data_IF_959861934176
#
_entry.id   IF_959861934176
#
_cell.length_a   1.000
_cell.length_b   1.000
_cell.length_c   1.000
_cell.angle_alpha   90.00
_cell.angle_beta   90.00
_cell.angle_gamma   90.00
#
_symmetry.space_group_name_H-M   'P 1'
#
loop_
_entity.id
_entity.type
_entity.pdbx_description
1 polymer ?
#
# COMPACT_ATOMS: atom_id res chain seq x y z
N UNK A 1 -34.10 -3.70 27.79
CA UNK A 1 -33.17 -3.33 26.82
C UNK A 1 -31.55 -3.29 27.72
N UNK A 2 -31.00 -3.79 26.38
CA UNK A 2 -29.46 -3.89 27.39
C UNK A 2 -28.89 -2.50 26.80
N UNK A 3 -27.52 -2.24 28.28
CA UNK A 3 -26.95 -1.12 27.50
C UNK A 3 -26.49 -1.33 25.83
N UNK A 4 -25.95 -2.58 25.30
CA UNK A 4 -25.61 -2.37 23.46
C UNK A 4 -26.48 -2.12 22.97
N UNK A 5 -27.68 -2.33 23.35
CA UNK A 5 -29.00 -1.79 22.98
C UNK A 5 -29.01 -0.43 22.23
N UNK A 6 -28.75 0.19 23.68
CA UNK A 6 -29.52 1.72 23.57
C UNK A 6 -27.95 2.07 22.47
N UNK A 7 -26.54 1.89 22.16
CA UNK A 7 -25.90 2.34 21.74
C UNK A 7 -26.13 1.92 20.02
N UNK A 8 -26.53 0.57 19.73
CA UNK A 8 -27.28 0.24 18.39
C UNK A 8 -28.23 0.79 18.14
N UNK A 9 -29.14 1.32 18.81
CA UNK A 9 -30.47 1.93 18.66
C UNK A 9 -30.02 3.46 18.08
N UNK A 10 -29.09 4.10 18.78
CA UNK A 10 -28.95 5.51 18.87
C UNK A 10 -27.90 5.77 17.43
N UNK A 11 -27.23 4.72 16.91
CA UNK A 11 -26.07 4.66 15.94
C UNK A 11 -26.97 4.46 15.01
N UNK A 12 -27.92 3.47 14.74
CA UNK A 12 -28.72 3.49 13.26
C UNK A 12 -29.83 4.61 13.43
N UNK A 13 -30.29 5.36 14.49
CA UNK A 13 -31.02 6.46 14.29
C UNK A 13 -30.75 7.36 13.65
N UNK A 14 -29.12 7.88 14.24
CA UNK A 14 -28.52 9.34 13.87
C UNK A 14 -28.04 8.88 12.39
N UNK A 15 -27.97 7.38 11.66
CA UNK A 15 -27.37 7.16 10.62
C UNK A 15 -28.77 7.48 9.56
N UNK A 16 -30.01 7.16 9.82
CA UNK A 16 -31.29 7.17 9.47
C UNK A 16 -31.04 8.75 8.94
N UNK A 17 -31.44 9.29 10.27
CA UNK A 17 -32.34 11.16 10.09
C UNK A 17 -30.87 11.95 9.90
N UNK A 18 -29.53 11.32 9.32
CA UNK A 18 -28.37 12.15 9.18
C UNK A 18 -28.34 11.55 7.21
N UNK A 19 -29.08 10.91 7.18
CA UNK A 19 -28.53 10.43 5.56
C UNK A 19 -27.13 9.97 4.87
N UNK A 20 -26.79 9.46 6.22
CA UNK A 20 -25.12 9.10 6.66
C UNK A 20 -24.63 7.73 6.42
N UNK A 21 -23.79 7.48 6.25
CA UNK A 21 -23.07 5.59 6.28
C UNK A 21 -22.52 5.56 7.55
N UNK A 22 -21.78 6.87 8.29
CA UNK A 22 -21.19 6.42 8.73
C UNK A 22 -21.30 7.47 10.14
N UNK A 23 -20.10 7.36 10.90
CA UNK A 23 -20.61 8.59 12.76
C UNK A 23 -19.35 7.94 13.14
N UNK A 24 -18.54 9.16 13.32
CA UNK A 24 -17.66 9.44 14.67
C UNK A 24 -17.77 9.35 15.90
N UNK A 25 -17.53 8.42 16.99
CA UNK A 25 -18.40 8.11 18.02
C UNK A 25 -18.77 9.42 19.10
N UNK A 26 -17.78 10.88 18.57
CA UNK A 26 -17.36 11.59 19.29
C UNK A 26 -19.11 12.45 19.25
N UNK A 27 -18.97 12.69 17.63
CA UNK A 27 -20.11 12.97 17.09
C UNK A 27 -21.23 12.59 17.48
N UNK A 28 -21.53 10.95 17.86
CA UNK A 28 -22.21 10.45 18.00
C UNK A 28 -23.11 10.65 19.60
N UNK A 29 -21.75 10.72 20.21
CA UNK A 29 -22.10 10.91 22.02
C UNK A 29 -23.13 12.30 22.10
N UNK A 30 -22.46 13.47 21.47
CA UNK A 30 -23.01 14.82 21.80
C UNK A 30 -24.75 14.67 20.57
N UNK A 31 -24.51 14.07 19.44
CA UNK A 31 -25.97 13.74 19.05
C UNK A 31 -26.88 13.18 20.15
N UNK A 32 -26.64 12.24 20.67
CA UNK A 32 -27.41 11.73 21.91
C UNK A 32 -27.70 12.66 22.99
N UNK A 33 -26.76 13.54 23.57
CA UNK A 33 -26.71 14.24 24.55
C UNK A 33 -27.92 15.45 24.29
N UNK A 34 -27.54 15.79 23.09
CA UNK A 34 -28.55 16.96 22.81
C UNK A 34 -30.13 16.12 22.46
N UNK A 35 -30.40 14.99 22.60
CA UNK A 35 -31.88 14.68 22.74
C UNK A 35 -32.73 14.68 23.65
N UNK A 36 -34.03 15.17 24.21
CA UNK A 36 -34.56 15.20 25.52
C UNK A 36 -34.32 14.00 26.05
N UNK A 37 -34.52 14.15 27.65
CA UNK A 37 -33.75 13.25 28.70
C UNK A 37 -34.86 12.03 28.00
N UNK A 38 -36.09 11.88 27.96
CA UNK A 38 -37.10 11.27 27.48
C UNK A 38 -36.58 9.90 26.45
N UNK A 39 -35.65 10.51 25.58
CA UNK A 39 -35.34 9.39 24.27
C UNK A 39 -33.62 9.30 24.73
N UNK A 40 -33.12 9.33 25.80
CA UNK A 40 -31.76 9.34 26.00
C UNK A 40 -31.60 8.26 27.35
N UNK A 41 -32.58 7.70 27.45
CA UNK A 41 -32.59 7.03 28.79
C UNK A 41 -31.82 5.24 28.63
N UNK A 42 -30.62 4.87 29.16
CA UNK A 42 -29.80 4.46 29.12
C UNK A 42 -29.99 2.87 30.57
N UNK A 43 -30.12 2.25 30.45
CA UNK A 43 -30.03 1.09 31.03
C UNK A 43 -28.74 0.92 31.98
N UNK A 44 -29.26 0.81 33.24
CA UNK A 44 -28.05 1.24 34.51
C UNK A 44 -27.28 -0.15 35.07
N UNK A 45 -26.16 -0.48 35.38
CA UNK A 45 -25.42 -1.76 35.79
C UNK A 45 -26.34 -2.53 37.01
N UNK A 46 -27.10 -1.61 37.55
CA UNK A 46 -27.49 -2.10 38.49
C UNK A 46 -28.98 -2.45 38.73
N UNK A 47 -29.53 -2.71 37.40
CA UNK A 47 -31.09 -2.53 37.38
C UNK A 47 -31.59 -1.00 36.74
N UNK A 48 -32.72 -0.96 36.50
CA UNK A 48 -33.35 0.62 35.90
C UNK A 48 -32.95 1.11 34.64
N UNK A 49 -33.10 2.38 34.89
CA UNK A 49 -32.68 3.32 33.82
C UNK A 49 -32.09 4.40 34.24
N UNK A 50 -31.58 5.11 33.68
CA UNK A 50 -30.56 6.48 33.70
C UNK A 50 -30.55 7.21 32.61
N UNK A 51 -30.43 8.77 32.94
CA UNK A 51 -30.27 9.47 31.63
C UNK A 51 -28.73 9.75 30.88
N UNK A 52 -28.67 9.63 29.94
CA UNK A 52 -26.97 9.42 29.08
C UNK A 52 -26.38 10.94 29.32
N UNK A 53 -25.50 11.11 29.93
CA UNK A 53 -24.98 12.34 30.19
C UNK A 53 -23.76 13.11 29.35
N UNK A 54 -23.26 14.29 29.12
CA UNK A 54 -22.44 14.71 28.82
C UNK A 54 -20.88 15.00 29.66
N UNK A 55 -21.10 13.47 30.04
CA UNK A 55 -19.95 12.84 31.39
C UNK A 55 -18.43 11.82 30.55
N UNK A 56 -17.63 12.26 30.76
CA UNK A 56 -16.63 10.96 30.20
C UNK A 56 -16.43 9.58 30.52
N UNK A 57 -17.48 9.23 31.17
CA UNK A 57 -17.84 8.50 31.82
C UNK A 57 -18.89 7.89 30.95
N UNK A 58 -19.68 8.63 30.29
CA UNK A 58 -20.75 7.91 29.56
C UNK A 58 -20.14 7.88 27.93
N UNK A 59 -19.14 9.30 27.73
CA UNK A 59 -18.70 9.13 26.36
C UNK A 59 -17.79 7.76 26.13
N UNK A 60 -17.15 7.50 27.15
CA UNK A 60 -16.21 5.88 27.13
C UNK A 60 -16.81 5.05 27.54
N UNK A 61 -18.13 4.80 27.93
CA UNK A 61 -19.04 3.89 27.89
C UNK A 61 -19.74 3.15 26.36
N UNK A 62 -19.88 4.69 25.96
CA UNK A 62 -20.48 4.25 24.41
C UNK A 62 -19.55 3.59 23.43
N UNK A 63 -18.13 4.35 23.87
CA UNK A 63 -16.82 3.74 22.88
C UNK A 63 -17.38 2.08 23.02
N UNK A 64 -17.17 2.21 24.70
CA UNK A 64 -16.56 0.83 24.77
C UNK A 64 -17.86 -0.14 24.16
N UNK A 65 -19.49 0.22 24.03
CA UNK A 65 -20.28 -0.51 24.12
C UNK A 65 -20.74 -0.33 22.12
N UNK A 66 -20.03 0.53 21.31
CA UNK A 66 -19.89 0.72 19.79
C UNK A 66 -18.39 -0.76 19.40
N UNK A 67 -18.23 -0.33 20.36
CA UNK A 67 -16.43 -1.39 20.15
C UNK A 67 -17.49 -3.09 19.85
N UNK A 68 -18.18 -3.14 21.31
CA UNK A 68 -19.09 -4.65 21.54
C UNK A 68 -19.43 -5.23 20.52
N UNK A 69 -20.16 -4.08 19.99
CA UNK A 69 -21.44 -4.06 19.12
C UNK A 69 -20.84 -4.59 18.00
N UNK A 70 -19.87 -3.63 17.25
CA UNK A 70 -18.71 -4.17 16.25
C UNK A 70 -17.88 -5.45 16.25
N UNK A 71 -17.45 -5.68 17.39
CA UNK A 71 -17.33 -7.37 17.27
C UNK A 71 -18.23 -8.30 17.74
N UNK A 72 -19.07 -8.24 17.97
CA UNK A 72 -20.86 -9.11 18.17
C UNK A 72 -21.30 -8.97 16.40
N UNK A 73 -20.67 -8.12 15.46
CA UNK A 73 -21.67 -7.93 14.09
C UNK A 73 -22.58 -7.51 14.48
N UNK A 74 -23.47 -6.61 15.14
CA UNK A 74 -24.90 -5.98 15.66
C UNK A 74 -24.47 -4.71 14.73
N UNK A 75 -23.49 -4.13 14.65
CA UNK A 75 -23.40 -3.02 13.30
C UNK A 75 -22.01 -2.99 12.88
N UNK A 76 -21.97 -2.88 11.12
CA UNK A 76 -21.07 -2.96 10.33
C UNK A 76 -19.85 -2.26 10.66
N UNK A 77 -19.05 -2.60 10.76
CA UNK A 77 -17.79 -1.95 11.10
C UNK A 77 -17.55 -0.99 10.44
N UNK A 78 -17.95 -0.31 9.02
CA UNK A 78 -18.06 0.68 8.19
C UNK A 78 -19.03 1.78 8.91
N UNK A 79 -19.54 1.66 9.39
CA UNK A 79 -20.61 2.83 10.22
C UNK A 79 -20.01 3.76 11.08
N UNK A 80 -18.70 3.57 11.80
CA UNK A 80 -17.49 4.21 12.07
C UNK A 80 -16.87 4.54 12.09
N UNK A 81 -16.43 6.07 11.87
CA UNK A 81 -15.55 6.55 11.29
C UNK A 81 -14.55 6.42 12.00
N UNK A 82 -12.71 6.87 11.76
CA UNK A 82 -11.61 6.69 12.48
C UNK A 82 -11.16 7.63 12.44
N UNK A 83 -11.16 9.20 13.07
CA UNK A 83 -10.22 10.39 12.35
C UNK A 83 -8.93 10.46 12.70
N UNK A 84 -8.61 10.03 14.10
CA UNK A 84 -7.12 9.94 14.48
C UNK A 84 -6.40 9.25 13.93
N UNK A 85 -6.45 8.38 13.21
CA UNK A 85 -5.24 7.01 12.96
C UNK A 85 -5.02 7.51 11.15
N UNK A 86 -4.13 7.77 10.72
CA UNK A 86 -3.62 7.69 9.56
C UNK A 86 -4.01 6.77 9.04
N UNK A 87 -4.11 7.30 7.47
CA UNK A 87 -4.17 5.39 6.05
C UNK A 87 -3.27 4.77 6.30
N UNK A 88 -3.49 3.43 6.70
CA UNK A 88 -2.76 2.61 6.81
C UNK A 88 -2.07 2.62 5.33
N UNK A 89 -1.06 2.30 5.15
CA UNK A 89 0.07 1.59 3.57
C UNK A 89 -0.53 -0.26 3.64
N UNK A 90 -1.34 -0.56 3.14
CA UNK A 90 -1.35 -1.91 2.71
C UNK A 90 -0.64 -2.71 1.30
N UNK A 91 -0.19 -3.37 1.60
CA UNK A 91 0.32 -4.27 0.48
C UNK A 91 -0.29 -5.00 -0.40
N UNK A 92 -0.09 -4.55 -1.85
CA UNK A 92 -0.82 -5.73 -2.63
C UNK A 92 -0.97 -7.46 -1.94
N UNK A 93 -2.54 -7.39 -2.09
CA UNK A 93 -2.56 -9.24 -1.74
C UNK A 93 -2.23 -10.11 -2.55
N UNK A 94 -2.41 -9.86 -3.93
CA UNK A 94 -1.64 -10.68 -4.60
C UNK A 94 -0.44 -9.57 -5.89
N UNK A 95 0.01 -10.21 -6.23
CA UNK A 95 1.02 -9.67 -7.41
C UNK A 95 0.13 -10.06 -8.70
N UNK A 96 -0.83 -9.11 -9.20
CA UNK A 96 -0.59 -8.88 -10.02
C UNK A 96 0.06 -8.38 -11.22
N UNK A 97 0.56 -9.27 -11.92
CA UNK A 97 1.88 -8.80 -12.44
C UNK A 97 1.00 -7.79 -13.61
N UNK A 98 0.99 -6.72 -13.87
CA UNK A 98 0.67 -5.29 -15.01
C UNK A 98 1.79 -5.91 -15.79
N UNK A 99 1.14 -6.52 -17.04
CA UNK A 99 2.32 -6.70 -18.02
C UNK A 99 1.47 -6.13 -19.39
N UNK A 100 1.78 -4.85 -20.16
CA UNK A 100 2.13 -4.80 -21.03
C UNK A 100 2.67 -5.35 -22.28
N UNK A 101 1.68 -5.23 -23.63
CA UNK A 101 2.96 -5.69 -24.87
C UNK A 101 3.32 -4.29 -25.37
N UNK A 102 4.72 -4.10 -25.61
CA UNK A 102 5.35 -3.29 -26.47
C UNK A 102 5.79 -3.29 -27.38
N UNK A 103 5.60 -2.69 -28.76
CA UNK A 103 6.20 -2.92 -30.13
C UNK A 103 7.20 -2.19 -29.95
N UNK A 104 8.94 -3.37 -30.07
CA UNK A 104 9.79 -2.79 -29.93
C UNK A 104 10.30 -2.29 -31.69
N UNK A 105 10.44 -1.11 -31.53
CA UNK A 105 10.84 -0.69 -33.08
C UNK A 105 12.51 -1.40 -32.86
N UNK A 106 12.77 -2.04 -34.40
CA UNK A 106 14.35 -2.09 -34.70
C UNK A 106 15.16 -0.80 -33.92
N UNK A 107 15.90 -1.20 -32.65
CA UNK A 107 16.68 0.60 -33.13
C UNK A 107 17.06 0.48 -34.37
N UNK A 108 17.36 2.22 -34.46
CA UNK A 108 17.91 2.65 -35.73
C UNK A 108 19.24 2.47 -35.52
N UNK A 109 20.26 1.84 -35.21
CA UNK A 109 21.18 1.23 -34.81
C UNK A 109 21.61 -0.42 -34.67
N UNK A 110 20.34 -0.79 -35.36
CA UNK A 110 19.79 -2.70 -35.16
C UNK A 110 19.15 -2.52 -37.30
N UNK A 111 18.70 -1.30 -37.28
CA UNK A 111 19.20 -1.08 -38.54
C UNK A 111 20.32 -1.01 -38.99
N UNK A 112 21.12 -1.89 -40.15
CA UNK A 112 22.15 -1.40 -40.21
C UNK A 112 22.25 -0.02 -40.44
N UNK A 113 23.74 0.83 -39.57
CA UNK A 113 24.06 2.00 -39.54
C UNK A 113 23.22 3.13 -41.31
N UNK A 114 22.30 2.99 -40.71
CA UNK A 114 21.86 4.21 -41.81
C UNK A 114 22.13 5.21 -41.75
N UNK A 115 23.38 5.79 -42.29
CA UNK A 115 23.99 6.80 -42.74
C UNK A 115 22.94 7.01 -44.13
N UNK A 116 22.65 8.81 -44.36
CA UNK A 116 22.14 9.15 -45.15
C UNK A 116 22.00 8.49 -46.27
N UNK A 117 23.14 8.16 -46.93
CA UNK A 117 23.86 7.64 -47.77
C UNK A 117 22.86 6.46 -48.29
N UNK A 118 22.58 5.68 -47.42
CA UNK A 118 22.30 3.75 -47.10
C UNK A 118 20.32 3.77 -47.59
N UNK A 119 20.28 3.18 -48.71
CA UNK A 119 18.72 2.88 -48.87
C UNK A 119 17.97 2.00 -47.45
N UNK A 120 16.69 2.64 -47.37
CA UNK A 120 16.00 2.14 -46.64
C UNK A 120 15.88 1.11 -46.87
N UNK A 121 15.14 -0.45 -45.99
CA UNK A 121 15.23 -1.54 -46.05
C UNK A 121 13.58 -1.70 -46.70
N UNK A 122 13.17 -2.37 -47.93
CA UNK A 122 12.12 -2.76 -48.27
C UNK A 122 11.05 -3.41 -47.04
N UNK A 123 10.08 -2.50 -47.66
CA UNK A 123 8.45 -3.24 -46.40
C UNK A 123 8.82 -4.04 -46.24
N UNK A 124 9.43 -5.59 -46.59
CA UNK A 124 9.22 -6.55 -45.86
C UNK A 124 10.39 -6.66 -45.17
N UNK A 125 11.51 -6.31 -45.36
CA UNK A 125 12.53 -6.32 -43.91
C UNK A 125 12.29 -5.34 -43.28
N UNK A 126 11.34 -4.55 -43.27
CA UNK A 126 11.30 -3.74 -42.30
C UNK A 126 9.93 -4.42 -41.10
N UNK A 127 8.90 -4.76 -42.06
CA UNK A 127 7.78 -5.71 -41.08
C UNK A 127 8.53 -6.92 -40.30
N UNK A 128 9.50 -7.69 -41.17
CA UNK A 128 10.56 -8.79 -40.33
C UNK A 128 11.34 -8.48 -38.98
N UNK A 129 11.63 -6.89 -39.46
CA UNK A 129 12.63 -6.25 -37.68
C UNK A 129 11.58 -6.01 -36.99
N UNK A 130 9.81 -5.82 -37.21
CA UNK A 130 9.06 -5.31 -35.81
C UNK A 130 9.13 -6.45 -34.81
N UNK A 131 9.66 -6.46 -33.61
CA UNK A 131 9.44 -7.53 -32.66
C UNK A 131 8.16 -6.88 -31.72
N UNK A 132 7.79 -7.58 -30.85
CA UNK A 132 6.99 -7.16 -30.04
C UNK A 132 7.24 -8.41 -28.59
N UNK A 133 7.47 -6.85 -28.13
CA UNK A 133 8.45 -7.44 -26.64
C UNK A 133 7.30 -7.45 -25.12
N UNK A 134 7.16 -8.28 -24.59
CA UNK A 134 6.26 -8.31 -23.46
C UNK A 134 7.07 -7.83 -22.36
N UNK A 135 6.85 -7.22 -21.60
CA UNK A 135 7.28 -6.51 -20.39
C UNK A 135 6.05 -6.12 -19.14
N UNK A 136 7.14 -7.31 -18.63
CA UNK A 136 6.06 -7.57 -17.09
C UNK A 136 6.95 -6.57 -16.14
N UNK A 137 5.81 -6.07 -15.52
CA UNK A 137 6.72 -5.18 -14.32
C UNK A 137 6.84 -6.13 -12.53
N UNK A 138 7.73 -6.39 -12.63
CA UNK A 138 8.17 -7.56 -11.44
C UNK A 138 7.88 -6.57 -10.69
N UNK A 139 6.43 -6.82 -9.73
CA UNK A 139 5.96 -6.63 -8.31
C UNK A 139 6.17 -7.99 -7.61
N UNK A 140 7.14 -6.82 -6.20
CA UNK A 140 7.30 -8.59 -5.25
C UNK A 140 6.09 -9.31 -4.93
N UNK A 141 5.94 -10.64 -5.48
CA UNK A 141 5.29 -11.75 -4.89
C UNK A 141 4.93 -12.03 -3.78
N UNK A 142 4.39 -11.08 -2.69
CA UNK A 142 4.74 -11.99 -1.09
C UNK A 142 3.02 -12.81 -1.00
N UNK A 143 2.85 -13.15 -2.41
CA UNK A 143 2.04 -14.55 -2.17
C UNK A 143 2.07 -16.07 -1.49
N UNK A 144 3.25 -16.20 -1.50
CA UNK A 144 4.03 -17.13 -0.44
C UNK A 144 4.51 -17.03 1.00
N UNK A 145 4.24 -15.92 1.74
CA UNK A 145 4.63 -15.48 3.07
C UNK A 145 3.63 -15.98 3.74
N UNK A 146 4.29 -16.55 4.74
CA UNK A 146 3.30 -17.81 5.70
C UNK A 146 2.83 -16.91 6.58
N UNK A 147 2.71 -15.56 6.67
CA UNK A 147 2.23 -14.67 7.64
C UNK A 147 1.72 -13.27 6.84
N UNK A 148 0.93 -12.78 7.45
CA UNK A 148 0.66 -11.33 6.67
C UNK A 148 1.37 -10.64 7.97
N UNK A 149 2.16 -9.67 7.53
CA UNK A 149 3.50 -8.36 8.41
C UNK A 149 2.87 -7.84 8.46
N UNK A 150 2.57 -7.04 9.71
CA UNK A 150 1.85 -5.99 9.82
C UNK A 150 2.96 -5.34 10.81
N UNK A 151 3.60 -3.94 10.41
CA UNK A 151 4.12 -2.88 11.19
C UNK A 151 3.42 -2.06 12.14
N UNK A 152 3.00 -2.01 13.17
CA UNK A 152 2.84 -1.21 14.16
C UNK A 152 3.60 -0.06 14.86
N UNK A 153 3.45 1.32 14.48
CA UNK A 153 4.45 2.28 14.87
C UNK A 153 3.62 3.11 15.44
N UNK A 154 3.74 3.73 16.77
CA UNK A 154 3.48 4.99 17.40
C UNK A 154 4.36 6.10 16.65
N UNK A 155 3.49 6.87 16.38
CA UNK A 155 4.03 8.33 15.32
C UNK A 155 4.76 7.95 14.25
N UNK A 156 4.42 9.15 13.48
CA UNK A 156 4.53 9.58 12.11
C UNK A 156 6.05 9.84 11.54
N UNK A 157 7.02 10.06 13.07
CA UNK A 157 8.25 11.13 12.24
C UNK A 157 9.60 10.61 11.24
N UNK A 158 9.33 9.08 10.77
CA UNK A 158 10.06 8.28 10.22
C UNK A 158 9.18 7.62 8.87
N UNK A 159 8.29 8.24 8.43
CA UNK A 159 7.02 7.40 7.95
C UNK A 159 7.34 7.27 6.68
N UNK A 160 8.53 8.03 5.32
CA UNK A 160 8.75 7.62 4.35
C UNK A 160 9.62 6.32 4.12
N UNK A 161 10.43 6.46 4.98
CA UNK A 161 11.97 5.43 4.99
C UNK A 161 11.01 4.10 5.73
N UNK A 162 10.14 3.92 6.74
CA UNK A 162 9.81 3.07 7.26
C UNK A 162 8.47 1.92 6.07
N UNK A 163 7.88 3.09 5.56
CA UNK A 163 6.96 2.65 3.78
C UNK A 163 8.01 2.06 3.05
N UNK A 164 8.98 2.62 2.69
CA UNK A 164 9.89 1.94 1.95
C UNK A 164 10.60 0.71 2.29
N UNK A 165 10.70 0.95 3.38
CA UNK A 165 11.69 -0.19 4.12
C UNK A 165 9.96 -1.35 3.87
N UNK A 166 8.89 -1.15 4.76
CA UNK A 166 8.11 -1.91 4.76
C UNK A 166 7.25 -2.77 2.97
N UNK A 167 7.27 -1.95 2.27
CA UNK A 167 7.28 -2.53 0.69
C UNK A 167 8.22 -3.38 0.30
N UNK A 168 9.23 -2.82 0.60
CA UNK A 168 10.41 -4.40 0.12
C UNK A 168 10.47 -5.39 0.90
N UNK A 169 10.09 -5.51 1.81
CA UNK A 169 9.90 -6.84 2.65
C UNK A 169 7.66 -7.00 2.58
N UNK A 170 6.87 -6.21 1.70
CA UNK A 170 5.91 -6.75 1.65
C UNK A 170 5.04 -6.82 3.39
N UNK A 171 5.59 -5.64 3.87
CA UNK A 171 5.00 -5.59 5.08
C UNK A 171 3.70 -4.21 5.30
N UNK A 172 2.59 -4.46 5.47
CA UNK A 172 1.26 -3.81 6.05
C UNK A 172 2.07 -2.49 6.85
N UNK A 173 1.83 -1.07 6.77
CA UNK A 173 2.43 -0.02 7.63
C UNK A 173 1.28 0.70 8.34
N UNK A 174 1.21 0.42 9.63
CA UNK A 174 0.16 1.27 10.31
C UNK A 174 1.02 2.13 11.20
N UNK A 175 0.53 3.62 10.96
CA UNK A 175 1.05 4.52 12.09
C UNK A 175 -0.41 4.84 12.85
N UNK A 176 -0.07 5.18 13.79
CA UNK A 176 -1.35 5.50 15.20
C UNK A 176 -0.59 6.37 16.14
N UNK A 177 -1.87 6.81 16.42
CA UNK A 177 -1.68 7.93 17.72
C UNK A 177 -2.37 7.40 18.85
N UNK A 178 -1.31 6.89 19.91
CA UNK A 178 -2.58 6.70 20.91
C UNK A 178 -3.25 5.44 20.79
N UNK A 179 -4.58 4.71 21.73
CA UNK A 179 -4.81 3.90 21.46
C UNK A 179 -5.28 3.18 19.72
N UNK A 180 -5.18 2.05 19.50
CA UNK A 180 -5.20 1.46 17.89
C UNK A 180 -7.19 1.39 18.37
N UNK A 181 -7.58 1.76 16.81
CA UNK A 181 -8.99 1.90 16.68
C UNK A 181 -9.28 0.86 16.31
N UNK A 182 -10.46 0.31 16.35
CA UNK A 182 -11.48 -0.86 16.42
C UNK A 182 -11.27 -1.35 14.40
N UNK A 183 -11.55 -0.23 13.65
CA UNK A 183 -11.33 0.40 12.16
C UNK A 183 -10.18 -0.81 11.91
N UNK A 184 -8.71 -0.29 11.97
CA UNK A 184 -7.97 -0.67 11.87
C UNK A 184 -7.43 -1.79 12.19
N UNK A 185 -7.79 -2.67 13.03
CA UNK A 185 -8.07 -4.17 13.55
C UNK A 185 -8.82 -4.38 12.58
N UNK A 186 -9.74 -4.59 12.00
CA UNK A 186 -10.72 -5.04 11.35
C UNK A 186 -10.09 -4.71 9.83
N UNK A 187 -9.80 -3.88 9.67
CA UNK A 187 -8.60 -3.82 8.23
C UNK A 187 -7.77 -5.01 8.12
N UNK A 188 -6.66 -4.66 8.76
CA UNK A 188 -5.66 -5.65 9.27
C UNK A 188 -6.10 -6.94 8.95
N UNK A 189 -7.61 -7.02 9.69
CA UNK A 189 -7.90 -8.64 10.37
C UNK A 189 -8.38 -9.05 8.97
N UNK A 190 -9.28 -8.35 8.20
CA UNK A 190 -10.35 -9.04 6.88
C UNK A 190 -8.95 -9.06 5.76
N UNK A 191 -7.85 -8.51 5.69
CA UNK A 191 -6.95 -8.98 4.58
C UNK A 191 -6.08 -10.56 4.86
N UNK A 192 -6.01 -10.08 5.92
CA UNK A 192 -5.56 -11.85 6.51
C UNK A 192 -6.29 -12.95 6.42
N UNK A 193 -7.57 -12.94 6.58
CA UNK A 193 -8.35 -13.70 6.50
C UNK A 193 -8.44 -13.96 4.77
N UNK A 194 -8.46 -12.78 4.45
CA UNK A 194 -8.87 -13.33 2.46
C UNK A 194 -7.64 -14.07 1.92
N UNK A 195 -6.47 -13.96 2.85
CA UNK A 195 -5.30 -14.72 2.30
C UNK A 195 -5.01 -15.94 2.68
N UNK A 196 -5.81 -16.34 3.91
CA UNK A 196 -6.12 -17.35 5.09
C UNK A 196 -4.85 -17.30 5.71
N UNK A 197 -4.42 -15.91 5.91
CA UNK A 197 -2.86 -16.08 6.80
C UNK A 197 -3.29 -15.69 8.00
N UNK A 198 -2.34 -16.23 9.16
CA UNK A 198 -2.18 -15.93 10.28
C UNK A 198 -1.37 -14.22 10.20
N UNK A 199 -1.15 -12.78 11.51
CA UNK A 199 -0.67 -12.05 11.45
C UNK A 199 0.46 -12.19 12.24
N UNK A 200 1.74 -11.41 11.40
CA UNK A 200 3.07 -11.06 12.35
C UNK A 200 2.91 -9.88 12.90
N UNK A 201 2.82 -9.43 13.87
CA UNK A 201 2.37 -8.22 14.27
C UNK A 201 4.02 -7.67 14.83
N UNK A 202 4.49 -6.75 14.24
CA UNK A 202 6.32 -5.61 14.64
C UNK A 202 5.65 -4.71 15.18
N UNK A 203 5.99 -4.33 16.02
CA UNK A 203 5.36 -3.27 16.87
C UNK A 203 6.91 -2.13 17.49
N UNK A 204 6.39 -1.10 17.25
CA UNK A 204 7.37 0.05 17.73
C UNK A 204 6.64 0.75 18.18
N UNK A 205 7.18 1.19 19.73
CA UNK A 205 6.31 2.31 20.06
C UNK A 205 7.74 3.26 21.81
N UNK A 206 7.28 3.80 22.02
CA UNK A 206 7.85 4.52 23.12
C UNK A 206 8.00 3.30 24.23
N UNK A 207 8.76 3.56 25.06
CA UNK A 207 9.28 3.08 26.43
C UNK A 207 8.40 3.28 27.51
N UNK A 208 7.08 3.10 27.19
CA UNK A 208 6.49 3.90 28.86
C UNK A 208 5.18 2.76 28.83
N UNK A 209 4.31 2.68 29.82
CA UNK A 209 3.15 1.85 30.06
C UNK A 209 2.12 1.90 29.31
N UNK A 210 2.46 2.90 28.41
CA UNK A 210 0.89 3.10 27.51
C UNK A 210 1.63 2.32 26.46
N UNK A 211 2.97 2.74 25.96
CA UNK A 211 3.37 1.74 24.39
C UNK A 211 3.35 0.88 24.63
N UNK A 212 3.67 0.37 26.13
CA UNK A 212 4.29 -1.49 26.79
C UNK A 212 2.60 -2.16 26.75
N UNK A 213 1.43 -1.60 27.05
CA UNK A 213 0.62 -2.35 27.11
C UNK A 213 -0.73 -2.39 25.54
N UNK A 214 -0.44 -1.33 24.91
CA UNK A 214 -0.80 -1.55 23.75
C UNK A 214 -0.85 -2.23 22.72
N UNK A 215 0.81 -3.18 22.63
CA UNK A 215 0.73 -3.82 21.81
C UNK A 215 -0.25 -5.84 21.89
N UNK A 216 -0.17 -5.92 23.41
CA UNK A 216 -1.15 -7.02 23.65
C UNK A 216 -2.41 -6.53 23.54
N UNK A 217 -2.75 -5.37 23.58
CA UNK A 217 -4.07 -4.95 23.70
C UNK A 217 -4.56 -5.34 21.83
N UNK A 218 -3.65 -4.87 21.24
CA UNK A 218 -4.14 -5.20 19.95
C UNK A 218 -4.08 -6.28 19.70
N UNK A 219 -3.39 -7.01 19.97
CA UNK A 219 -3.32 -8.54 19.33
C UNK A 219 -4.96 -9.39 19.88
N UNK A 220 -4.89 -8.92 21.16
CA UNK A 220 -5.90 -9.75 21.97
C UNK A 220 -7.45 -9.23 20.93
N UNK A 221 -7.67 -8.15 20.68
CA UNK A 221 -8.48 -8.07 19.64
C UNK A 221 -8.34 -8.30 17.59
N UNK A 222 -7.05 -8.70 17.71
CA UNK A 222 -7.10 -9.59 16.79
C UNK A 222 -7.75 -10.57 16.90
N UNK A 223 -6.83 -11.60 17.95
CA UNK A 223 -7.86 -12.53 18.11
C UNK A 223 -9.72 -13.10 18.26
N UNK A 224 -9.73 -11.72 18.95
CA UNK A 224 -11.24 -12.13 19.02
C UNK A 224 -12.15 -11.70 17.77
N UNK A 225 -11.50 -11.74 16.86
CA UNK A 225 -12.08 -11.36 15.56
C UNK A 225 -11.81 -12.62 14.55
N UNK A 226 -10.09 -12.83 14.77
CA UNK A 226 -9.75 -13.86 14.06
C UNK A 226 -8.98 -14.86 15.21
N UNK A 227 -9.61 -15.84 15.33
CA UNK A 227 -8.88 -16.39 16.34
C UNK A 227 -7.80 -17.86 15.97
N UNK A 228 -6.77 -17.10 16.07
CA UNK A 228 -5.46 -18.33 15.55
C UNK A 228 -4.74 -18.65 16.86
N UNK A 229 -3.47 -19.49 16.66
CA UNK A 229 -2.49 -19.66 17.38
C UNK A 229 -1.21 -19.52 17.12
N UNK A 230 -1.38 -19.50 15.63
CA UNK A 230 -0.07 -18.99 14.90
C UNK A 230 0.35 -17.47 14.93
N UNK A 231 -0.46 -16.79 15.25
CA UNK A 231 -0.61 -15.12 15.17
C UNK A 231 0.75 -14.81 15.94
N UNK A 232 1.27 -14.00 15.48
CA UNK A 232 3.09 -13.68 16.36
C UNK A 232 2.60 -12.14 16.84
N UNK A 233 3.16 -11.92 18.10
CA UNK A 233 3.60 -10.25 18.41
C UNK A 233 5.46 -9.87 18.65
N UNK A 234 6.03 -9.53 18.26
CA UNK A 234 7.52 -8.90 18.27
C UNK A 234 7.12 -7.70 18.29
N UNK A 235 8.05 -6.93 19.73
CA UNK A 235 8.32 -5.57 19.73
C UNK A 235 9.90 -5.34 19.36
N UNK A 236 9.54 -4.55 18.54
CA UNK A 236 11.00 -4.33 17.12
C UNK A 236 11.90 -3.14 18.02
N UNK A 237 10.75 -2.16 18.33
CA UNK A 237 11.51 -0.65 19.34
C UNK A 237 10.50 -0.46 20.12
N UNK A 238 10.62 0.15 20.86
CA UNK A 238 11.83 0.29 22.05
C UNK A 238 11.66 -0.86 22.87
N UNK A 239 12.94 -1.45 24.00
CA UNK A 239 12.85 -2.74 24.54
C UNK A 239 14.34 -2.37 25.61
N UNK A 240 14.09 -3.07 26.54
CA UNK A 240 15.05 -2.56 28.07
C UNK A 240 16.58 -2.37 27.28
N UNK A 241 16.59 -3.53 26.70
CA UNK A 241 18.32 -3.74 26.45
C UNK A 241 18.87 -2.60 25.37
N UNK A 242 17.14 -2.45 24.64
CA UNK A 242 17.94 -1.58 23.81
C UNK A 242 18.48 0.27 23.83
N UNK A 243 17.65 0.34 25.15
CA UNK A 243 17.76 1.47 26.35
C UNK A 243 19.47 1.45 26.97
N UNK A 244 19.81 0.85 27.44
CA UNK A 244 20.94 -0.13 27.99
C UNK A 244 21.86 -0.05 26.79
N UNK A 245 21.90 -1.02 25.66
CA UNK A 245 22.80 -1.00 24.80
C UNK A 245 22.89 0.77 23.84
N UNK A 246 21.88 1.20 24.02
CA UNK A 246 22.41 2.61 23.02
C UNK A 246 22.65 4.04 23.75
N UNK A 247 22.31 3.26 25.32
CA UNK A 247 22.43 4.42 26.20
C UNK A 247 21.50 5.43 26.22
N UNK A 248 20.11 5.05 26.03
CA UNK A 248 19.11 5.91 25.76
C UNK A 248 18.87 6.81 26.78
N UNK A 249 18.50 7.78 26.57
CA UNK A 249 18.25 9.16 27.69
C UNK A 249 16.98 8.76 28.43
N UNK A 250 16.97 8.90 29.69
CA UNK A 250 15.58 8.76 30.20
C UNK A 250 14.54 9.96 30.24
N UNK A 251 13.51 9.48 29.43
CA UNK A 251 12.62 11.11 29.50
C UNK A 251 12.10 10.99 30.62
N UNK A 252 10.85 10.27 31.33
CA UNK A 252 10.29 11.30 32.91
C UNK A 252 10.37 9.36 32.95
N UNK A 253 9.84 9.72 34.68
CA UNK A 253 9.00 8.46 35.81
C UNK A 253 7.78 7.76 35.30
N UNK A 254 7.47 6.77 35.07
CA UNK A 254 5.98 6.43 35.04
C UNK A 254 4.82 7.50 35.62
N UNK A 255 5.31 7.32 37.19
CA UNK A 255 4.41 8.59 37.99
C UNK A 255 4.12 9.90 37.94
N UNK A 256 5.14 10.41 36.49
CA UNK A 256 4.61 11.71 36.18
C UNK A 256 3.49 11.96 35.84
N UNK A 257 3.00 10.58 34.51
CA UNK A 257 1.83 10.86 33.56
C UNK A 257 0.73 10.24 33.92
N UNK A 258 0.08 10.08 35.46
CA UNK A 258 -0.85 9.53 35.81
C UNK A 258 -1.25 8.00 35.30
N UNK A 259 -0.33 7.25 35.18
CA UNK A 259 -0.90 6.11 35.05
C UNK A 259 -0.92 5.47 36.49
N UNK A 260 -1.46 4.23 36.99
CA UNK A 260 -2.28 3.57 38.16
C UNK A 260 -0.70 3.13 38.49
N UNK A 261 -0.75 2.58 40.12
CA UNK A 261 0.11 1.85 40.22
C UNK A 261 -0.02 0.85 39.96
N UNK A 262 -0.82 -0.25 39.54
CA UNK A 262 -0.69 -1.68 38.61
C UNK A 262 -0.19 -1.55 37.32
N UNK A 263 -0.60 -0.23 36.68
CA UNK A 263 0.01 -0.57 35.40
C UNK A 263 1.46 0.07 35.53
N UNK A 264 2.42 0.64 36.16
CA UNK A 264 3.63 0.72 36.76
C UNK A 264 4.47 -0.89 37.25
N UNK A 265 3.84 -1.25 38.25
CA UNK A 265 4.15 -2.12 38.62
C UNK A 265 4.34 -3.48 37.03
N UNK A 266 3.11 -3.49 36.96
CA UNK A 266 2.99 -4.68 35.22
C UNK A 266 4.32 -4.28 34.20
N UNK A 267 4.62 -2.88 33.98
CA UNK A 267 5.49 -2.11 33.59
C UNK A 267 6.90 -2.38 34.02
N UNK A 268 6.80 -2.63 34.78
CA UNK A 268 8.04 -2.56 35.53
C UNK A 268 8.41 -3.93 35.34
N UNK A 269 7.90 -5.09 35.80
CA UNK A 269 7.66 -6.04 36.14
C UNK A 269 8.27 -7.18 34.41
N UNK A 270 7.56 -6.40 33.30
CA UNK A 270 7.30 -6.94 31.84
C UNK A 270 8.72 -6.40 31.38
N UNK A 271 8.84 -5.09 31.61
CA UNK A 271 9.85 -4.42 30.76
C UNK A 271 11.74 -4.65 31.01
N UNK A 272 11.24 -5.00 32.31
CA UNK A 272 12.91 -5.21 33.12
C UNK A 272 13.34 -3.37 33.82
N UNK A 273 12.27 -2.66 34.23
CA UNK A 273 12.77 -1.19 34.95
C UNK A 273 11.70 -0.40 34.52
N UNK A 274 12.06 0.86 35.65
CA UNK A 274 11.11 1.73 35.94
C UNK A 274 11.35 3.19 34.91
N UNK A 275 12.72 3.11 34.26
CA UNK A 275 12.91 4.06 33.13
C UNK A 275 11.75 4.37 31.95
N UNK A 276 11.46 5.58 31.72
CA UNK A 276 10.28 5.31 30.45
C UNK A 276 11.46 6.05 29.36
N UNK A 277 11.17 6.05 28.30
CA UNK A 277 12.24 6.68 27.15
C UNK A 277 11.62 7.01 25.79
N UNK A 278 11.19 7.61 25.05
CA UNK A 278 10.70 7.93 23.66
C UNK A 278 11.93 7.21 22.74
N UNK A 279 10.55 6.92 22.30
CA UNK A 279 11.19 6.06 20.40
C UNK A 279 12.25 7.55 20.03
N UNK A 280 11.73 8.16 19.84
CA UNK A 280 12.62 9.88 19.40
C UNK A 280 14.03 9.92 19.76
N UNK A 281 14.37 9.31 20.99
CA UNK A 281 15.45 9.46 21.44
C UNK A 281 16.93 8.29 20.56
N UNK A 282 15.83 7.25 19.94
CA UNK A 282 16.35 6.38 19.04
C UNK A 282 16.94 6.90 17.89
N UNK A 283 18.29 6.98 17.25
CA UNK A 283 18.21 7.34 15.67
C UNK A 283 17.74 6.42 15.04
N UNK A 284 17.05 7.30 13.76
CA UNK A 284 16.81 6.52 12.75
C UNK A 284 16.83 5.41 12.19
N UNK A 285 18.58 5.54 11.67
CA UNK A 285 19.38 4.37 10.90
C UNK A 285 19.13 3.12 11.65
N UNK A 286 19.46 3.47 13.20
CA UNK A 286 19.29 2.38 14.34
C UNK A 286 17.68 1.85 14.16
N UNK A 287 16.96 2.76 14.06
CA UNK A 287 15.63 2.38 14.06
C UNK A 287 14.98 1.01 13.25
N UNK A 288 15.92 1.54 11.30
CA UNK A 288 15.51 1.06 10.17
C UNK A 288 16.19 -0.32 10.08
N UNK A 289 17.47 -0.11 10.55
CA UNK A 289 17.94 -1.65 10.78
C UNK A 289 17.34 -2.58 11.59
N UNK A 290 16.88 -1.80 13.00
CA UNK A 290 16.25 -3.13 13.55
C UNK A 290 15.17 -3.42 13.46
N UNK A 291 14.02 -2.44 12.73
CA UNK A 291 13.15 -2.92 11.50
C UNK A 291 13.44 -3.89 10.04
N UNK A 292 14.40 -3.64 9.83
CA UNK A 292 15.33 -4.76 8.43
C UNK A 292 15.42 -5.44 9.40
N UNK A 293 15.98 -5.87 10.03
CA UNK A 293 16.08 -7.16 10.37
C UNK A 293 15.38 -8.27 11.21
N UNK A 294 14.01 -7.36 11.83
CA UNK A 294 12.85 -7.59 12.32
C UNK A 294 11.93 -8.55 10.68
N UNK A 295 12.10 -7.49 9.79
CA UNK A 295 11.33 -7.54 8.49
C UNK A 295 11.88 -8.91 7.69
N UNK A 296 13.41 -9.23 7.65
CA UNK A 296 13.70 -10.23 7.37
C UNK A 296 13.73 -11.68 8.25
N UNK A 297 13.74 -11.18 9.22
CA UNK A 297 13.07 -13.12 10.36
C UNK A 297 11.71 -13.47 9.49
N UNK A 298 11.05 -12.50 9.29
CA UNK A 298 9.61 -12.71 9.07
C UNK A 298 9.20 -13.16 7.42
N UNK A 299 10.01 -12.08 6.84
CA UNK A 299 9.72 -12.60 5.34
C UNK A 299 10.27 -13.46 4.66
N UNK A 300 9.53 -13.98 3.41
CA UNK A 300 10.14 -14.87 2.48
C UNK A 300 11.27 -14.34 1.84
N UNK A 301 11.89 -14.94 2.09
CA UNK A 301 13.54 -14.89 0.92
C UNK A 301 13.62 -15.05 -0.14
N UNK A 302 12.96 -16.43 -1.05
CA UNK A 302 13.19 -16.92 -2.13
C UNK A 302 11.74 -16.64 -2.71
N UNK A 303 12.23 -15.60 -3.37
CA UNK A 303 11.17 -15.28 -4.14
C UNK A 303 10.56 -16.19 -5.75
N UNK A 304 9.67 -16.66 -5.09
CA UNK A 304 8.67 -17.87 -6.16
C UNK A 304 9.13 -17.16 -7.64
N UNK A 305 9.80 -17.04 -8.61
CA UNK A 305 9.48 -16.28 -9.99
C UNK A 305 9.07 -17.45 -10.83
N UNK A 306 8.32 -18.26 -10.45
CA UNK A 306 7.09 -19.29 -10.96
C UNK A 306 6.39 -18.47 -11.74
N UNK A 307 5.29 -17.72 -10.86
CA UNK A 307 4.25 -16.92 -11.34
C UNK A 307 4.63 -15.89 -12.22
N UNK A 308 5.85 -14.97 -11.76
CA UNK A 308 6.46 -14.05 -12.94
C UNK A 308 6.54 -14.66 -13.92
N UNK A 309 7.86 -15.75 -14.33
CA UNK A 309 7.78 -16.40 -15.28
C UNK A 309 6.56 -17.22 -16.31
N UNK A 310 5.37 -17.65 -15.55
CA UNK A 310 4.06 -16.97 -16.44
C UNK A 310 3.41 -16.58 -16.72
N UNK A 311 3.31 -15.31 -16.28
CA UNK A 311 2.81 -14.01 -16.66
C UNK A 311 3.60 -13.91 -17.94
N UNK A 312 5.26 -13.74 -17.97
CA UNK A 312 5.79 -13.57 -18.79
C UNK A 312 5.36 -14.41 -20.13
N UNK A 313 4.81 -15.92 -19.86
CA UNK A 313 4.92 -16.90 -20.96
C UNK A 313 3.64 -16.77 -21.06
N UNK A 314 2.34 -15.83 -20.94
CA UNK A 314 1.70 -16.10 -21.42
C UNK A 314 1.35 -14.47 -22.24
N UNK A 315 2.02 -13.51 -21.42
CA UNK A 315 2.46 -12.33 -22.31
C UNK A 315 2.76 -12.90 -23.61
N UNK A 316 3.78 -13.13 -23.94
CA UNK A 316 4.64 -13.48 -25.26
C UNK A 316 3.49 -14.72 -26.14
N UNK A 317 2.62 -15.58 -25.74
CA UNK A 317 2.11 -16.15 -26.00
C UNK A 317 0.75 -15.01 -26.73
N UNK A 318 0.33 -14.32 -26.04
CA UNK A 318 -0.60 -13.36 -26.57
C UNK A 318 0.26 -12.13 -27.52
N UNK A 319 1.81 -11.37 -27.39
CA UNK A 319 2.07 -11.38 -28.55
C UNK A 319 2.09 -11.90 -29.71
N UNK A 320 2.44 -13.01 -29.65
CA UNK A 320 2.54 -14.13 -30.75
C UNK A 320 1.51 -13.86 -31.79
N UNK A 321 0.48 -13.86 -30.50
CA UNK A 321 -1.22 -13.88 -31.15
C UNK A 321 -1.65 -12.63 -32.09
N UNK A 322 -1.24 -11.77 -31.52
CA UNK A 322 -1.24 -10.40 -31.81
C UNK A 322 -0.55 -9.77 -33.14
N UNK A 323 0.94 -10.47 -33.07
CA UNK A 323 1.53 -9.89 -34.09
C UNK A 323 0.88 -10.91 -35.02
N UNK A 324 0.46 -12.31 -35.13
CA UNK A 324 -0.27 -12.52 -36.60
C UNK A 324 -1.80 -11.65 -36.74
N UNK A 325 -2.28 -11.52 -35.94
CA UNK A 325 -3.70 -10.66 -36.51
C UNK A 325 -3.60 -9.44 -36.80
N UNK A 326 -2.44 -8.67 -36.61
CA UNK A 326 -2.27 -7.37 -37.28
C UNK A 326 -2.00 -7.33 -38.43
N UNK A 327 -2.69 -6.62 -39.24
CA UNK A 327 -3.26 -6.38 -40.72
C UNK A 327 -1.48 -5.16 -40.54
N UNK A 328 -0.52 -5.01 -40.91
CA UNK A 328 0.11 -4.29 -41.36
C UNK A 328 -0.04 -3.56 -42.79
N UNK A 329 -0.60 -4.20 -43.87
CA UNK A 329 -0.51 -3.92 -45.09
C UNK A 329 -1.20 -2.67 -45.70
N UNK A 330 -2.08 -1.80 -44.58
CA UNK A 330 -2.61 -0.58 -44.46
C UNK A 330 -1.30 1.09 -44.12
N UNK A 331 -0.44 0.30 -43.66
CA UNK A 331 0.99 0.73 -43.60
C UNK A 331 1.97 1.19 -44.94
N UNK A 332 1.85 -0.05 -45.83
CA UNK A 332 2.52 0.03 -46.32
C UNK A 332 3.11 0.92 -47.74
N UNK A 333 1.93 1.48 -47.79
CA UNK A 333 1.92 2.68 -48.96
C UNK A 333 2.39 3.77 -47.98
N UNK A 334 2.06 4.20 -46.96
CA UNK A 334 3.01 5.26 -46.60
C UNK A 334 4.35 4.80 -46.02
N UNK A 335 4.85 3.74 -45.78
CA UNK A 335 6.09 3.67 -45.65
C UNK A 335 6.92 3.56 -47.14
N UNK A 336 6.41 2.95 -48.04
CA UNK A 336 6.60 2.86 -49.39
C UNK A 336 6.87 4.40 -49.89
N UNK A 337 6.25 5.42 -49.58
CA UNK A 337 6.26 7.16 -49.45
C UNK A 337 7.79 7.15 -49.32
N UNK A 338 7.62 7.42 -47.69
CA UNK A 338 8.69 7.47 -47.50
C UNK A 338 10.27 6.64 -47.81
N UNK A 339 10.36 6.00 -47.80
CA UNK A 339 11.25 4.80 -48.21
C UNK A 339 11.84 5.78 -49.68
N UNK A 340 11.07 5.70 -50.52
CA UNK A 340 11.08 6.57 -52.19
C UNK A 340 11.78 8.17 -51.90
N UNK A 341 11.06 8.59 -50.68
CA UNK A 341 11.38 10.14 -50.57
C UNK A 341 12.81 10.03 -49.99
N UNK A 342 13.00 9.40 -48.80
CA UNK A 342 14.35 8.98 -48.00
C UNK A 342 15.13 8.78 -49.37
N UNK A 343 15.35 7.92 -49.97
CA UNK A 343 16.28 7.04 -51.33
C UNK A 343 16.61 8.30 -52.25
N UNK A 344 15.55 9.07 -52.56
CA UNK A 344 15.78 10.34 -53.57
C UNK A 344 16.52 11.43 -53.17
N UNK A 345 16.48 11.62 -51.74
CA UNK A 345 17.04 12.36 -51.03
C UNK A 345 18.51 11.77 -50.86
N UNK A 346 19.00 10.64 -50.40
CA UNK A 346 20.39 10.13 -50.15
C UNK A 346 21.10 9.95 -51.72
N UNK A 347 19.90 9.77 -52.58
CA UNK A 347 20.98 9.57 -54.01
C UNK A 347 20.91 11.67 -54.24
N UNK A 348 20.84 12.72 -54.01
CA UNK A 348 21.08 13.98 -54.14
C UNK A 348 22.15 14.27 -53.24
N UNK A 349 21.94 13.97 -51.98
CA UNK A 349 23.49 13.87 -50.85
C UNK A 349 24.55 13.37 -51.24
N UNK A 350 24.42 12.04 -52.07
CA UNK A 350 25.48 11.16 -52.92
C UNK A 350 26.27 12.37 -53.81
N UNK A 351 24.62 12.87 -54.25
CA UNK A 351 25.86 13.60 -55.64
C UNK A 351 26.42 14.99 -55.38
N UNK A 352 26.49 15.99 -54.21
CA UNK A 352 26.53 16.86 -53.52
C UNK A 352 27.11 16.83 -52.25
N UNK A 353 28.34 15.61 -52.09
CA UNK A 353 29.06 15.87 -51.19
C UNK A 353 29.57 17.00 -50.17
N UNK A 354 29.50 17.90 -50.39
CA UNK A 354 29.88 19.53 -49.84
C UNK A 354 29.02 20.00 -49.07
N UNK A 355 27.84 19.69 -49.09
CA UNK A 355 26.27 20.59 -48.66
C UNK A 355 25.81 19.47 -47.61
N UNK A 356 26.28 18.73 -46.77
CA UNK A 356 25.42 18.12 -46.14
C UNK A 356 24.97 17.99 -45.39
N UNK A 357 25.47 19.28 -44.35
CA UNK A 357 24.98 19.11 -42.92
C UNK A 357 23.83 19.25 -42.49
N UNK A 358 23.33 20.35 -43.24
CA UNK A 358 21.40 20.99 -43.50
C UNK A 358 20.70 20.06 -43.42
N UNK A 359 21.03 19.38 -44.85
CA UNK A 359 20.10 18.58 -45.49
C UNK A 359 20.04 16.80 -44.81
N UNK A 360 21.27 16.47 -44.17
CA UNK A 360 21.18 15.21 -43.28
C UNK A 360 20.62 15.76 -41.97
N UNK A 361 20.49 16.85 -41.63
CA UNK A 361 19.56 17.23 -39.96
C UNK A 361 18.06 17.21 -40.44
N UNK A 362 17.45 17.59 -41.78
CA UNK A 362 16.16 17.59 -42.49
C UNK A 362 16.26 15.93 -41.90
N UNK A 363 16.43 14.95 -43.16
CA UNK A 363 16.33 13.75 -43.41
C UNK A 363 16.52 12.73 -41.77
N UNK A 364 17.22 13.55 -41.39
CA UNK A 364 16.88 12.24 -40.03
C UNK A 364 15.69 12.87 -39.08
N UNK A 365 15.44 14.31 -39.23
CA UNK A 365 13.95 14.50 -38.24
C UNK A 365 12.80 14.29 -39.15
N UNK A 366 12.83 14.18 -40.53
CA UNK A 366 11.87 13.71 -41.27
C UNK A 366 11.71 12.45 -40.99
N UNK A 367 12.24 11.38 -41.01
CA UNK A 367 12.20 9.97 -40.92
C UNK A 367 11.64 9.18 -39.17
N UNK A 368 12.53 10.31 -38.62
CA UNK A 368 12.21 10.23 -36.83
C UNK A 368 10.45 10.36 -36.77
N UNK A 369 9.89 11.90 -37.36
CA UNK A 369 8.75 11.92 -37.60
C UNK A 369 7.98 10.73 -38.28
N UNK A 370 7.71 10.54 -39.05
CA UNK A 370 7.07 9.34 -39.55
C UNK A 370 7.20 8.18 -39.08
N UNK A 371 8.57 7.56 -38.97
CA UNK A 371 8.34 6.44 -37.82
C UNK A 371 7.61 6.88 -36.41
N UNK A 372 7.44 7.83 -36.33
CA UNK A 372 7.03 8.15 -35.07
C UNK A 372 5.38 8.14 -35.31
N UNK A 373 4.82 8.89 -36.42
CA UNK A 373 3.65 8.76 -36.80
C UNK A 373 3.37 7.01 -37.14
N UNK A 374 3.68 6.47 -37.95
CA UNK A 374 3.31 5.38 -38.46
C UNK A 374 3.45 4.08 -36.63
N UNK A 375 4.20 4.24 -35.99
CA UNK A 375 4.34 3.90 -34.92
C UNK A 375 3.12 4.01 -33.53
N UNK A 376 2.49 5.18 -33.71
CA UNK A 376 0.86 5.93 -32.94
C UNK A 376 0.50 4.84 -33.41
N UNK A 377 0.00 4.98 -34.86
CA UNK A 377 -1.25 4.48 -35.45
C UNK A 377 -1.09 2.79 -35.02
N UNK A 378 0.07 2.44 -35.27
CA UNK A 378 0.45 0.89 -35.47
C UNK A 378 -0.46 0.57 -33.70
N UNK A 379 0.16 1.06 -32.58
CA UNK A 379 0.30 0.75 -31.11
C UNK A 379 -1.56 1.30 -30.60
N UNK A 380 -2.59 2.33 -31.01
CA UNK A 380 -3.35 2.97 -31.28
C UNK A 380 -4.51 1.55 -31.92
N UNK A 381 -3.68 1.07 -33.20
CA UNK A 381 -4.62 -0.21 -33.49
C UNK A 381 -4.48 -1.74 -33.34
N UNK A 382 -3.87 -1.65 -32.16
CA UNK A 382 -3.41 -2.91 -31.25
C UNK A 382 -4.25 -2.86 -30.04
N UNK A 383 -4.70 -2.09 -29.37
CA UNK A 383 -4.95 -1.67 -28.26
C UNK A 383 -4.29 -1.21 -27.32
N UNK A 384 -2.71 -1.40 -27.53
CA UNK A 384 -1.24 -1.04 -26.61
C UNK A 384 -1.53 0.04 -26.03
N UNK A 385 -1.72 0.32 -24.46
CA UNK A 385 -1.36 1.84 -24.15
C UNK A 385 -0.06 2.36 -24.51
N UNK A 386 0.13 3.28 -24.83
CA UNK A 386 1.18 3.88 -24.95
C UNK A 386 1.65 4.76 -23.91
N UNK A 387 2.47 4.13 -22.70
CA UNK A 387 2.89 5.22 -22.00
C UNK A 387 4.40 6.63 -22.16
N UNK A 388 3.92 7.59 -22.98
CA UNK A 388 4.67 8.47 -23.06
C UNK A 388 5.10 8.99 -21.88
N UNK A 389 6.78 9.02 -21.53
CA UNK A 389 7.51 9.83 -20.88
C UNK A 389 7.66 11.17 -20.99
#
# INVERSE_FOLDING_TARGET
MRQIDFAVFHLFRYLREKGADAVGVRRLHYNIVSQPEADRMMPAKGGGVRPYENTLADYNRLVTLIADARIRGLIPFSSIIDEKNGEPVFMPARSDFDGWIEPVLPDAGALPDLQIVDEMPTWREFVEAIEFSPHVETVPTFAHQPRRIVVAIEKATSRGALETLCQYHGADLLVFSGQFSLTRVHDVVNRAKAEDKPIALLYISDLDCGGWSMAPAFMRRIDQVYPRADHLLERVALTRDQVDRFDLPQAFDPSAKGYTQTQIDRFVDESGGRSCVELDALDESVLLDLLGRALSRHSYRELDHTAEREARRRLWEEAAELYRTVDLSRFRTDYEAVATEHNRIADEVRTFADGIGEKAAAVERWRADVLSRIFSDMCVTCGVGVVAE
#
